data_IF_551986700252
#
_entry.id   IF_551986700252
#
_cell.length_a   1.000
_cell.length_b   1.000
_cell.length_c   1.000
_cell.angle_alpha   90.00
_cell.angle_beta   90.00
_cell.angle_gamma   90.00
#
_symmetry.space_group_name_H-M   'P 1'
#
loop_
_entity.id
_entity.type
_entity.pdbx_description
1 polymer ?
#
# COMPACT_ATOMS: atom_id res chain seq x y z
N UNK A 1 -19.04 -20.35 -34.02
CA UNK A 1 -17.57 -19.80 -32.74
C UNK A 1 -18.69 -18.60 -32.82
N UNK A 2 -18.71 -18.38 -31.47
CA UNK A 2 -19.97 -16.91 -31.05
C UNK A 2 -19.21 -16.43 -29.91
N UNK A 3 -18.73 -15.09 -30.60
CA UNK A 3 -18.53 -14.26 -29.52
C UNK A 3 -19.66 -13.24 -28.58
N UNK A 4 -20.18 -14.09 -28.26
CA UNK A 4 -21.55 -14.42 -27.34
C UNK A 4 -21.11 -13.06 -26.03
N UNK A 5 -20.89 -11.56 -26.61
CA UNK A 5 -20.54 -10.27 -26.11
C UNK A 5 -20.53 -10.57 -24.49
N UNK A 6 -19.84 -10.21 -24.16
CA UNK A 6 -19.52 -9.44 -22.47
C UNK A 6 -20.51 -8.36 -22.47
N UNK A 7 -21.33 -8.00 -23.08
CA UNK A 7 -22.25 -6.99 -22.95
C UNK A 7 -23.46 -7.70 -22.46
N UNK A 8 -23.48 -8.90 -22.98
CA UNK A 8 -24.99 -9.43 -22.64
C UNK A 8 -25.15 -10.11 -21.08
N UNK A 9 -23.96 -9.91 -19.93
CA UNK A 9 -24.04 -10.31 -18.43
C UNK A 9 -23.85 -9.36 -17.73
N UNK A 10 -23.66 -7.79 -18.32
CA UNK A 10 -23.92 -6.59 -17.15
C UNK A 10 -25.18 -6.24 -16.96
N UNK A 11 -25.72 -6.24 -15.54
CA UNK A 11 -27.42 -5.82 -15.14
C UNK A 11 -28.32 -4.60 -16.11
N UNK A 12 -29.14 -5.12 -16.80
CA UNK A 12 -29.88 -4.23 -17.44
C UNK A 12 -30.68 -2.97 -16.72
N UNK A 13 -30.73 -2.97 -15.38
CA UNK A 13 -31.15 -2.03 -14.15
C UNK A 13 -29.99 -1.95 -13.60
N UNK A 14 -28.96 -1.07 -13.59
CA UNK A 14 -27.58 -0.61 -12.77
C UNK A 14 -28.14 -0.35 -10.86
N UNK A 15 -27.61 -0.65 -10.48
CA UNK A 15 -27.72 -0.56 -8.90
C UNK A 15 -27.09 0.99 -8.74
N UNK A 16 -28.15 1.99 -8.88
CA UNK A 16 -28.01 3.37 -8.53
C UNK A 16 -27.05 3.57 -7.42
N UNK A 17 -26.89 3.14 -6.23
CA UNK A 17 -26.41 3.29 -5.07
C UNK A 17 -25.18 2.64 -5.19
N UNK A 18 -24.55 1.77 -5.62
CA UNK A 18 -22.67 1.30 -5.50
C UNK A 18 -22.92 1.36 -7.04
N UNK A 19 -22.50 2.21 -7.84
CA UNK A 19 -21.68 2.20 -9.43
C UNK A 19 -20.45 1.77 -9.25
N UNK A 20 -19.84 0.90 -9.98
CA UNK A 20 -18.59 0.77 -10.16
C UNK A 20 -17.68 0.31 -11.42
N UNK A 21 -16.76 0.43 -11.30
CA UNK A 21 -16.11 0.44 -12.83
C UNK A 21 -15.13 -0.58 -13.31
N UNK A 22 -15.85 -1.30 -14.53
CA UNK A 22 -15.05 -2.31 -14.88
C UNK A 22 -15.71 -4.36 -14.57
N UNK A 23 -17.13 -4.00 -14.15
CA UNK A 23 -18.19 -5.03 -13.65
C UNK A 23 -17.52 -6.07 -12.46
N UNK A 24 -17.93 -7.28 -12.50
CA UNK A 24 -18.21 -7.75 -11.17
C UNK A 24 -17.40 -9.24 -11.29
N UNK A 25 -16.11 -9.80 -10.42
CA UNK A 25 -15.92 -9.23 -9.26
C UNK A 25 -14.79 -8.22 -10.23
N UNK A 26 -14.25 -7.01 -9.49
CA UNK A 26 -13.34 -6.15 -10.28
C UNK A 26 -11.76 -6.52 -9.56
N UNK A 27 -10.79 -5.88 -9.67
CA UNK A 27 -9.76 -5.65 -9.15
C UNK A 27 -9.47 -5.85 -7.39
N UNK A 28 -8.63 -6.65 -7.01
CA UNK A 28 -8.06 -6.97 -5.18
C UNK A 28 -7.99 -4.95 -4.92
N UNK A 29 -8.66 -4.94 -3.95
CA UNK A 29 -8.44 -3.52 -3.46
C UNK A 29 -8.62 -3.46 -1.44
N UNK A 30 -7.29 -2.63 -1.69
CA UNK A 30 -7.53 -2.57 0.11
C UNK A 30 -8.47 -1.52 0.39
N UNK A 31 -9.32 -1.71 1.42
CA UNK A 31 -10.56 -1.04 2.32
C UNK A 31 -10.51 -1.31 3.63
N UNK A 32 -11.08 0.10 4.09
CA UNK A 32 -11.43 -0.21 5.26
C UNK A 32 -12.85 -0.07 5.68
N UNK A 33 -13.66 -0.83 6.52
CA UNK A 33 -15.02 -0.72 6.85
C UNK A 33 -14.89 -0.70 8.29
N UNK A 34 -15.77 0.31 8.69
CA UNK A 34 -16.15 0.49 9.79
C UNK A 34 -17.91 -0.56 10.61
N UNK A 35 -18.00 -1.45 11.50
CA UNK A 35 -18.74 -2.34 12.00
C UNK A 35 -19.99 -1.01 12.52
N UNK A 36 -21.42 -1.23 11.83
CA UNK A 36 -22.75 -0.23 12.33
C UNK A 36 -22.91 -0.11 13.68
N UNK A 37 -22.08 0.51 14.45
CA UNK A 37 -21.87 0.62 16.14
C UNK A 37 -21.98 2.21 16.44
N UNK A 38 -22.34 2.15 18.15
CA UNK A 38 -22.39 3.62 18.27
C UNK A 38 -20.96 4.32 18.10
N UNK A 39 -20.54 5.43 17.82
CA UNK A 39 -18.96 6.01 17.42
C UNK A 39 -18.55 5.71 18.67
N UNK A 40 -18.41 5.88 20.22
CA UNK A 40 -17.96 5.86 21.04
C UNK A 40 -17.11 3.95 21.19
N UNK A 41 -17.98 2.69 20.16
CA UNK A 41 -17.29 1.86 20.29
C UNK A 41 -17.01 1.26 18.58
N UNK A 42 -16.32 2.25 17.89
CA UNK A 42 -16.13 2.45 16.58
C UNK A 42 -14.68 1.48 15.96
N UNK A 43 -14.92 0.68 16.01
CA UNK A 43 -13.47 0.21 15.01
C UNK A 43 -13.46 -0.23 13.21
N UNK A 44 -12.48 0.10 12.72
CA UNK A 44 -12.02 -0.17 11.16
C UNK A 44 -11.68 -1.78 11.27
N UNK A 45 -11.65 -2.03 10.30
CA UNK A 45 -11.26 -3.40 9.40
C UNK A 45 -10.35 -3.17 8.32
N UNK A 46 -9.10 -3.29 8.29
CA UNK A 46 -8.14 -2.96 6.97
C UNK A 46 -8.94 -4.52 6.88
N UNK A 47 -8.64 -4.37 5.28
CA UNK A 47 -8.80 -5.85 4.54
C UNK A 47 -8.64 -5.66 2.92
N UNK A 48 -8.48 -6.76 2.72
CA UNK A 48 -8.30 -6.55 0.96
C UNK A 48 -9.63 -7.81 0.74
N UNK A 49 -10.00 -7.13 -0.65
CA UNK A 49 -11.58 -8.09 -1.27
C UNK A 49 -11.36 -6.94 -2.41
N UNK A 50 -12.47 -7.52 -3.39
CA UNK A 50 -12.38 -7.30 -4.54
C UNK A 50 -13.06 -6.29 -4.67
N UNK A 51 -13.50 -5.33 -6.14
CA UNK A 51 -13.58 -3.81 -5.83
C UNK A 51 -15.65 -3.90 -5.66
N UNK A 52 -16.42 -4.94 -6.33
CA UNK A 52 -17.21 -5.44 -6.18
C UNK A 52 -17.68 -6.24 -5.09
N UNK A 53 -18.51 -5.68 -3.90
CA UNK A 53 -19.46 -6.32 -2.98
C UNK A 53 -20.46 -7.42 -3.25
N UNK A 54 -20.29 -8.35 -2.36
CA UNK A 54 -21.63 -9.09 -2.44
C UNK A 54 -22.29 -8.77 -0.57
N UNK A 55 -23.87 -9.50 -0.85
CA UNK A 55 -24.48 -8.54 0.29
C UNK A 55 -23.68 -9.80 1.47
N UNK A 56 -23.10 -10.89 1.12
CA UNK A 56 -22.53 -11.03 2.38
C UNK A 56 -21.26 -11.15 2.27
N UNK A 57 -20.32 -10.00 3.02
CA UNK A 57 -19.27 -9.45 2.06
C UNK A 57 -17.83 -10.70 2.33
N UNK A 58 -17.73 -11.56 2.67
CA UNK A 58 -17.11 -12.07 3.06
C UNK A 58 -16.74 -13.89 2.23
N UNK A 59 -17.72 -13.48 1.59
CA UNK A 59 -18.08 -14.19 0.02
C UNK A 59 -16.86 -13.59 -1.20
N UNK A 60 -16.38 -12.15 -0.83
CA UNK A 60 -15.18 -11.52 -1.20
C UNK A 60 -14.36 -11.08 -0.59
N UNK A 61 -14.18 -11.14 0.53
CA UNK A 61 -12.80 -11.10 1.45
C UNK A 61 -11.81 -12.16 0.63
N UNK A 62 -10.84 -11.36 0.57
CA UNK A 62 -9.58 -12.04 0.11
C UNK A 62 -8.84 -12.32 1.24
N UNK A 63 -8.00 -11.24 1.97
CA UNK A 63 -7.59 -11.51 3.23
C UNK A 63 -7.96 -9.87 4.23
N UNK A 64 -7.44 -10.37 5.43
CA UNK A 64 -7.62 -9.86 6.61
C UNK A 64 -6.58 -8.85 7.39
N UNK A 65 -6.16 -7.42 6.74
CA UNK A 65 -5.12 -7.12 7.36
C UNK A 65 -4.71 -6.65 8.63
N UNK A 66 -6.06 -6.43 9.28
CA UNK A 66 -5.74 -5.96 10.67
C UNK A 66 -7.16 -4.62 11.35
N UNK A 67 -6.82 -4.47 12.35
CA UNK A 67 -7.63 -3.46 13.11
C UNK A 67 -7.03 -1.87 13.56
N UNK A 68 -8.11 -1.25 12.98
CA UNK A 68 -8.18 0.40 13.28
C UNK A 68 -9.15 1.10 14.51
N UNK A 69 -8.14 1.68 15.54
CA UNK A 69 -9.14 2.44 16.68
C UNK A 69 -9.35 3.86 16.17
N UNK A 70 -9.95 4.28 15.60
CA UNK A 70 -10.16 6.09 15.58
C UNK A 70 -9.97 6.67 16.64
N UNK A 71 -10.03 6.06 18.24
CA UNK A 71 -9.75 6.32 19.06
C UNK A 71 -8.86 6.97 19.77
N UNK A 72 -8.24 8.20 20.35
CA UNK A 72 -6.80 8.23 21.12
C UNK A 72 -6.83 7.47 22.39
N UNK A 73 -6.27 6.91 22.68
CA UNK A 73 -6.32 6.28 23.68
C UNK A 73 -4.90 6.91 24.76
N UNK A 74 -4.60 6.45 26.23
CA UNK A 74 -4.15 6.78 27.08
C UNK A 74 -2.69 5.99 26.31
N UNK A 75 -1.05 5.99 26.87
CA UNK A 75 -0.27 5.03 27.26
C UNK A 75 -0.46 4.41 28.35
N UNK A 76 -0.74 3.78 28.39
CA UNK A 76 -0.56 2.52 30.00
C UNK A 76 -0.08 1.71 29.83
N UNK A 77 0.75 1.52 28.49
CA UNK A 77 2.08 0.96 28.67
C UNK A 77 3.45 1.06 28.58
N UNK A 78 3.25 2.70 28.39
CA UNK A 78 4.91 3.16 28.22
C UNK A 78 4.92 3.52 29.65
N UNK A 79 6.60 2.44 30.38
CA UNK A 79 6.83 3.12 31.97
C UNK A 79 7.58 4.16 31.74
N UNK A 80 8.07 4.86 32.55
CA UNK A 80 8.28 6.08 32.90
C UNK A 80 9.56 6.85 32.03
N UNK A 81 10.02 6.35 30.69
CA UNK A 81 11.30 6.93 29.79
C UNK A 81 10.94 8.18 29.24
N UNK A 82 11.63 8.84 29.80
CA UNK A 82 10.99 10.19 29.11
C UNK A 82 11.55 10.67 27.98
N UNK A 83 10.65 9.56 26.99
CA UNK A 83 10.75 10.17 25.50
C UNK A 83 9.78 11.27 25.19
N UNK A 84 10.14 12.32 24.74
CA UNK A 84 9.70 13.05 24.12
C UNK A 84 8.42 12.82 23.47
N UNK A 85 7.44 13.35 23.58
CA UNK A 85 5.92 13.36 23.31
C UNK A 85 5.28 11.77 23.55
N UNK A 86 6.02 10.91 24.58
CA UNK A 86 5.42 9.69 24.94
C UNK A 86 3.82 9.77 25.39
N UNK A 87 3.91 10.72 26.09
CA UNK A 87 2.72 11.44 27.07
C UNK A 87 1.37 11.73 26.10
N UNK A 88 1.63 12.01 24.96
CA UNK A 88 0.21 11.87 23.63
C UNK A 88 -0.01 10.82 23.68
N UNK A 89 -1.54 11.23 23.16
CA UNK A 89 -2.65 9.89 22.79
C UNK A 89 -2.50 8.58 21.70
N UNK A 90 -1.80 8.12 21.96
CA UNK A 90 -1.90 6.43 20.87
C UNK A 90 -3.06 6.10 20.17
N UNK A 91 -2.85 6.42 18.79
CA UNK A 91 -3.91 5.45 17.98
C UNK A 91 -3.37 4.05 17.52
N UNK A 92 -4.29 3.13 18.29
CA UNK A 92 -4.07 1.93 18.11
C UNK A 92 -4.15 1.30 16.64
N UNK A 93 -3.04 0.64 15.68
CA UNK A 93 -3.70 0.44 14.62
C UNK A 93 -2.71 -0.94 14.41
N UNK A 94 -3.28 -2.37 14.20
CA UNK A 94 -2.82 -3.53 13.66
C UNK A 94 -2.43 -3.77 12.01
N UNK A 95 -1.28 -4.02 11.45
CA UNK A 95 -1.64 -4.67 10.51
C UNK A 95 -0.22 -5.29 10.02
N UNK A 96 -0.91 -6.47 9.37
CA UNK A 96 -0.14 -7.50 8.88
C UNK A 96 0.57 -6.86 7.67
N UNK A 97 1.39 -6.75 7.74
CA UNK A 97 2.93 -6.43 6.99
C UNK A 97 2.82 -6.67 5.68
N UNK A 98 3.59 -8.35 6.08
CA UNK A 98 3.69 -9.22 4.89
C UNK A 98 2.46 -9.49 4.02
N UNK A 99 1.68 -9.61 4.65
CA UNK A 99 0.21 -10.07 3.86
C UNK A 99 0.11 -8.52 2.42
N UNK A 100 0.43 -7.57 3.66
CA UNK A 100 -0.07 -6.05 2.62
C UNK A 100 1.12 -5.95 1.77
N UNK A 101 2.63 -5.99 1.70
CA UNK A 101 3.02 -6.08 0.67
C UNK A 101 3.47 -7.43 -0.25
N UNK A 102 2.80 -8.22 0.00
CA UNK A 102 2.85 -9.68 -1.13
C UNK A 102 1.16 -8.59 -1.92
N UNK A 103 0.03 -8.56 -1.23
CA UNK A 103 -1.18 -7.79 -2.14
C UNK A 103 -0.85 -6.63 -2.76
N UNK A 104 -0.15 -5.66 -2.34
CA UNK A 104 0.21 -4.25 -2.83
C UNK A 104 1.54 -4.85 -3.94
N UNK A 105 2.37 -5.38 -3.47
CA UNK A 105 3.33 -5.47 -4.77
C UNK A 105 3.48 -6.76 -5.23
N UNK A 106 3.38 -8.11 -5.20
CA UNK A 106 3.08 -9.22 -6.39
C UNK A 106 1.81 -9.12 -6.66
N UNK A 107 0.46 -8.57 -6.22
CA UNK A 107 -0.90 -8.74 -6.78
C UNK A 107 -1.47 -7.24 -6.98
N UNK A 108 -0.32 -6.49 -7.37
CA UNK A 108 -1.10 -5.23 -7.58
C UNK A 108 -2.12 -4.37 -7.47
N UNK A 109 -2.75 -4.83 -5.88
CA UNK A 109 -3.72 -3.84 -5.43
C UNK A 109 -4.20 -2.43 -5.64
N UNK A 110 -5.58 -1.94 -6.05
CA UNK A 110 -6.09 -1.14 -5.78
C UNK A 110 -5.82 -0.75 -4.36
N UNK A 111 -5.58 0.93 -3.82
CA UNK A 111 -5.60 1.20 -2.33
C UNK A 111 -6.83 1.93 -2.09
N UNK A 112 -7.84 2.63 -1.18
CA UNK A 112 -8.50 3.45 -0.78
C UNK A 112 -7.97 4.57 -0.16
N UNK A 113 -8.48 5.36 -0.24
CA UNK A 113 -7.28 6.63 0.53
C UNK A 113 -7.42 6.72 2.27
N UNK A 114 -8.06 6.21 2.75
CA UNK A 114 -8.68 5.98 3.97
C UNK A 114 -6.95 5.21 4.85
N UNK A 115 -7.19 3.97 4.36
CA UNK A 115 -5.94 2.79 4.40
C UNK A 115 -4.56 3.73 4.14
N UNK A 116 -4.62 4.48 2.68
CA UNK A 116 -3.52 5.29 2.09
C UNK A 116 -3.27 6.02 3.38
N UNK A 117 -3.78 6.53 3.87
CA UNK A 117 -3.12 7.73 4.75
C UNK A 117 -3.41 7.15 6.57
N UNK A 118 -3.25 6.03 6.87
CA UNK A 118 -3.07 5.55 7.66
C UNK A 118 -1.44 4.33 7.71
N UNK A 119 -1.21 3.52 6.16
CA UNK A 119 -0.51 2.93 5.75
C UNK A 119 0.91 4.15 6.28
N UNK A 120 0.50 5.48 5.10
CA UNK A 120 1.68 6.72 5.32
C UNK A 120 2.13 6.75 6.78
N UNK A 121 1.08 6.44 7.97
CA UNK A 121 1.70 7.46 9.00
C UNK A 121 2.35 5.97 9.99
N UNK A 122 2.39 4.48 9.08
CA UNK A 122 3.18 3.47 9.58
C UNK A 122 4.60 3.69 8.84
N UNK A 123 4.75 4.53 7.99
CA UNK A 123 5.97 4.59 7.11
C UNK A 123 5.78 3.10 5.93
N UNK A 124 4.86 3.08 5.60
CA UNK A 124 5.25 1.65 4.82
C UNK A 124 4.55 1.92 3.64
N UNK A 125 4.41 3.33 2.83
CA UNK A 125 3.49 4.36 1.87
C UNK A 125 4.10 5.84 2.25
N UNK A 126 4.37 6.49 0.76
CA UNK A 126 4.29 8.27 1.02
C UNK A 126 2.78 8.72 1.99
N UNK A 127 2.72 9.32 1.96
CA UNK A 127 1.35 10.48 2.14
C UNK A 127 0.59 10.32 1.14
N UNK A 128 -0.80 10.23 1.01
CA UNK A 128 -1.85 9.92 -0.34
C UNK A 128 -2.07 11.20 -0.82
N UNK A 129 -2.16 11.53 -2.01
CA UNK A 129 -2.48 12.11 -2.98
C UNK A 129 -3.54 13.32 -2.28
N UNK A 130 -4.34 12.70 -1.53
CA UNK A 130 -5.78 13.79 -0.87
C UNK A 130 -5.03 14.33 0.24
N UNK A 131 -3.93 14.27 1.02
CA UNK A 131 -3.42 14.82 1.87
C UNK A 131 -3.07 16.03 2.00
N UNK A 132 -3.54 17.18 1.15
CA UNK A 132 -3.06 18.28 0.56
C UNK A 132 -2.45 19.19 1.72
N UNK A 133 -1.63 19.81 2.05
CA UNK A 133 -1.24 21.07 2.84
C UNK A 133 -1.88 22.42 1.73
N UNK A 134 -3.00 22.95 2.44
CA UNK A 134 -3.75 24.41 1.48
C UNK A 134 -2.76 25.47 1.98
N UNK A 135 -1.37 25.01 2.39
CA UNK A 135 -0.97 26.71 2.87
C UNK A 135 0.53 26.72 1.32
N UNK A 136 0.28 24.88 0.68
CA UNK A 136 1.37 25.07 -0.76
C UNK A 136 0.44 25.12 -2.10
N UNK A 137 0.37 26.06 -2.61
CA UNK A 137 -0.29 25.16 -4.34
C UNK A 137 0.07 24.27 -4.55
N UNK A 138 -0.58 24.01 -5.80
CA UNK A 138 0.32 22.66 -7.10
C UNK A 138 1.17 23.32 -7.61
N UNK A 139 2.05 22.91 -7.39
CA UNK A 139 3.80 23.11 -8.75
C UNK A 139 3.08 23.39 -10.18
N UNK A 140 3.96 24.58 -10.47
CA UNK A 140 3.61 24.45 -11.92
C UNK A 140 5.00 24.05 -12.72
N UNK A 141 4.70 23.74 -13.61
CA UNK A 141 6.03 22.28 -14.60
C UNK A 141 6.48 23.59 -16.10
N UNK A 142 7.54 23.84 -16.29
CA UNK A 142 8.07 24.23 -17.00
C UNK A 142 9.41 23.64 -17.75
N UNK A 143 9.05 22.75 -19.11
CA UNK A 143 10.40 21.69 -19.80
C UNK A 143 11.21 22.17 -19.74
N UNK A 144 11.54 23.42 -20.13
CA UNK A 144 13.19 24.47 -20.38
C UNK A 144 13.95 24.09 -18.80
N UNK A 145 13.19 24.68 -18.11
CA UNK A 145 14.15 24.86 -16.69
C UNK A 145 13.88 23.23 -16.39
N UNK A 146 12.75 22.63 -16.33
CA UNK A 146 13.10 20.67 -15.87
C UNK A 146 14.56 20.34 -16.74
N UNK A 147 14.96 20.48 -17.80
CA UNK A 147 15.53 20.19 -18.46
C UNK A 147 17.22 20.85 -17.73
N UNK A 148 17.05 22.39 -17.52
CA UNK A 148 18.30 23.02 -16.96
C UNK A 148 19.12 21.88 -15.40
N UNK A 149 17.94 21.89 -15.06
CA UNK A 149 18.03 21.01 -13.54
C UNK A 149 18.14 19.76 -14.28
N UNK A 150 17.86 18.70 -14.85
CA UNK A 150 18.10 17.64 -15.23
C UNK A 150 19.87 17.20 -15.24
N UNK A 151 20.02 18.42 -16.75
CA UNK A 151 21.79 18.76 -17.47
C UNK A 151 22.60 18.78 -16.24
N UNK A 152 22.14 19.46 -15.22
CA UNK A 152 23.00 20.36 -13.98
C UNK A 152 23.73 18.30 -13.31
N UNK A 153 22.55 17.55 -13.27
CA UNK A 153 22.64 16.77 -12.07
C UNK A 153 22.26 15.53 -12.43
N UNK A 154 22.31 15.31 -13.64
CA UNK A 154 22.18 13.51 -13.81
C UNK A 154 23.29 12.22 -13.36
N UNK A 155 22.69 11.13 -12.89
CA UNK A 155 23.82 10.25 -12.42
C UNK A 155 23.95 9.48 -13.87
N UNK A 156 25.08 8.95 -13.84
CA UNK A 156 25.60 7.85 -15.24
C UNK A 156 25.12 6.77 -15.22
N UNK A 157 24.91 6.66 -16.72
CA UNK A 157 24.08 5.29 -16.17
C UNK A 157 24.34 3.74 -16.31
N UNK A 158 25.44 3.73 -15.78
CA UNK A 158 25.58 2.17 -15.06
C UNK A 158 25.50 2.38 -13.77
N UNK A 159 25.27 3.79 -12.81
CA UNK A 159 24.79 3.37 -11.30
C UNK A 159 23.35 3.74 -11.61
N UNK A 160 22.65 3.73 -12.45
CA UNK A 160 20.76 4.10 -12.60
C UNK A 160 20.84 2.89 -13.06
N UNK A 161 21.26 1.86 -13.76
CA UNK A 161 21.32 0.67 -13.71
C UNK A 161 21.29 -0.65 -13.08
N UNK A 162 22.31 -0.32 -11.64
CA UNK A 162 22.67 -0.90 -10.72
C UNK A 162 21.84 -0.11 -9.74
N UNK A 163 21.23 0.53 -9.30
CA UNK A 163 20.27 1.36 -8.38
C UNK A 163 18.84 0.02 -8.72
N UNK A 164 18.30 0.07 -10.08
CA UNK A 164 17.58 -0.58 -10.48
C UNK A 164 17.23 -1.84 -10.10
N UNK A 165 18.20 -2.37 -10.90
CA UNK A 165 18.95 -3.79 -10.55
C UNK A 165 18.84 -4.31 -8.97
N UNK A 166 19.07 -3.17 -8.00
CA UNK A 166 19.21 -3.73 -6.27
C UNK A 166 17.63 -3.33 -6.02
N UNK A 167 17.19 -2.34 -6.58
CA UNK A 167 15.66 -1.96 -6.38
C UNK A 167 14.35 -2.97 -6.62
N UNK A 168 14.90 -3.33 -7.59
CA UNK A 168 13.51 -3.85 -8.39
C UNK A 168 14.00 -5.89 -8.70
N UNK A 169 14.82 -6.02 -8.75
CA UNK A 169 15.67 -7.66 -9.28
C UNK A 169 16.14 -7.70 -7.84
N UNK A 170 17.01 -7.66 -7.52
CA UNK A 170 18.08 -8.38 -6.07
C UNK A 170 18.36 -7.87 -5.62
N UNK A 171 18.51 -7.47 -4.47
CA UNK A 171 19.40 -6.56 -3.37
C UNK A 171 20.08 -7.80 -2.76
N UNK A 172 19.94 -9.19 -2.38
CA UNK A 172 20.88 -9.85 -1.89
C UNK A 172 21.98 -10.56 -3.56
N UNK A 173 22.59 -9.81 -3.39
CA UNK A 173 24.10 -10.11 -4.18
C UNK A 173 25.25 -10.58 -3.37
N UNK A 174 25.83 -11.49 -3.98
CA UNK A 174 26.95 -12.13 -3.35
C UNK A 174 28.37 -11.68 -3.87
N UNK A 175 28.62 -11.45 -2.16
CA UNK A 175 30.35 -10.40 -2.97
C UNK A 175 31.53 -11.34 -3.19
N UNK A 176 32.24 -10.47 -3.22
CA UNK A 176 33.75 -10.96 -3.49
C UNK A 176 34.40 -12.08 -2.94
N UNK A 177 34.27 -11.81 -1.25
CA UNK A 177 34.21 -12.60 -0.40
C UNK A 177 33.18 -13.75 0.02
N UNK A 178 32.17 -13.87 -0.54
CA UNK A 178 31.14 -14.75 -0.35
C UNK A 178 31.05 -15.59 -1.19
N UNK A 179 31.87 -15.51 -2.45
CA UNK A 179 31.81 -16.14 -3.56
C UNK A 179 33.26 -17.08 -3.18
N UNK A 180 34.29 -16.56 -2.95
CA UNK A 180 35.63 -17.01 -2.25
C UNK A 180 35.38 -18.19 -1.46
N UNK A 181 34.33 -18.07 -0.50
CA UNK A 181 34.21 -19.03 0.62
C UNK A 181 33.06 -20.27 0.10
N UNK A 182 32.54 -19.80 -0.95
CA UNK A 182 31.70 -21.37 -1.32
C UNK A 182 32.20 -21.77 -2.67
N UNK A 183 33.61 -21.19 -3.42
CA UNK A 183 34.40 -22.07 -4.24
C UNK A 183 34.70 -23.58 -3.33
N UNK A 184 34.29 -24.97 -4.34
CA UNK A 184 34.82 -26.04 -3.53
C UNK A 184 36.45 -26.06 -3.42
N UNK A 185 36.30 -26.78 -1.97
CA UNK A 185 37.41 -26.95 -2.17
C UNK A 185 38.06 -28.26 -2.24
N UNK A 186 39.43 -28.54 -2.28
CA UNK A 186 40.32 -29.83 -2.32
C UNK A 186 38.97 -30.94 -1.35
N UNK A 187 39.28 -32.21 -2.16
CA UNK A 187 39.65 -32.49 -3.57
C UNK A 187 38.66 -32.07 -4.55
N UNK A 188 37.88 -31.48 -4.58
CA UNK A 188 36.68 -30.98 -5.38
C UNK A 188 37.19 -29.75 -6.26
N UNK A 189 38.42 -29.17 -5.80
CA UNK A 189 39.59 -27.85 -6.57
C UNK A 189 39.99 -28.91 -7.74
#
# INVERSE_FOLDING_TARGET
MLHFTSLFRARAIIKRRTPQLWGAPGAPIIRMRGHHVVWKFQSYDLFVEHTHKRRNSDARLLHYLGKHCPHPQKSLWSPDTPVAQDRHLFMLTTVDVDAFKYWFGVKRCRLSMRPWALLAKAGLLPPSLRQNSKIMPKPIFDKEQLMRYYLANRKEEATIEREDYLNYKNSLVKSEEERAAERPVAPYL
#
